data_IF_908855856038
#
_entry.id   IF_908855856038
#
_cell.length_a   1.000
_cell.length_b   1.000
_cell.length_c   1.000
_cell.angle_alpha   90.00
_cell.angle_beta   90.00
_cell.angle_gamma   90.00
#
_symmetry.space_group_name_H-M   'P 1'
#
loop_
_entity.id
_entity.type
_entity.pdbx_description
1 polymer ?
#
# COMPACT_ATOMS: atom_id res chain seq x y z
N UNK A 1 -1.88 -18.16 -0.52
CA UNK A 1 -3.11 -17.35 0.00
C UNK A 1 -3.43 -16.00 -0.02
N UNK A 2 -4.57 -15.71 -0.25
CA UNK A 2 -4.87 -14.30 -0.87
C UNK A 2 -5.70 -14.04 0.82
N UNK A 3 -5.43 -13.37 1.77
CA UNK A 3 -5.91 -12.61 2.73
C UNK A 3 -7.13 -11.68 2.36
N UNK A 4 -8.21 -11.83 2.40
CA UNK A 4 -9.04 -11.54 2.04
C UNK A 4 -9.18 -9.54 2.82
N UNK A 5 -8.27 -9.81 3.91
CA UNK A 5 -8.06 -8.49 4.46
C UNK A 5 -6.63 -8.02 4.60
N UNK A 6 -6.11 -7.93 3.16
CA UNK A 6 -4.82 -7.19 2.98
C UNK A 6 -5.41 -5.59 2.24
N UNK A 7 -4.50 -4.52 2.70
CA UNK A 7 -4.82 -3.33 2.99
C UNK A 7 -4.16 -3.09 1.19
N UNK A 8 -5.03 -2.52 -0.07
CA UNK A 8 -4.68 -2.32 -1.32
C UNK A 8 -4.08 -1.00 -1.56
N UNK A 9 -2.74 -0.87 -1.89
CA UNK A 9 -2.07 0.22 -2.42
C UNK A 9 -1.84 0.45 -4.12
N UNK A 10 -2.60 1.48 -4.64
CA UNK A 10 -2.40 1.70 -6.24
C UNK A 10 -1.36 2.56 -6.73
N UNK A 11 -0.86 3.56 -5.78
CA UNK A 11 0.34 4.47 -5.43
C UNK A 11 1.22 4.50 -5.53
N UNK A 12 2.58 4.43 -5.87
CA UNK A 12 3.76 3.74 -5.96
C UNK A 12 4.48 4.53 -4.93
N UNK A 13 3.80 6.07 -4.77
CA UNK A 13 4.57 6.63 -4.20
C UNK A 13 4.09 6.46 -2.69
N UNK A 14 3.16 6.46 -1.94
CA UNK A 14 1.98 6.00 -1.33
C UNK A 14 2.81 4.55 -0.70
N UNK A 15 2.83 3.68 -1.79
CA UNK A 15 3.39 2.29 -1.20
C UNK A 15 5.31 2.38 -0.83
N UNK A 16 5.80 3.22 -1.30
CA UNK A 16 7.11 4.16 -0.74
C UNK A 16 6.91 4.63 0.31
N UNK A 17 6.49 5.50 0.55
CA UNK A 17 6.10 6.17 2.17
C UNK A 17 5.90 4.27 2.91
N UNK A 18 4.72 4.15 2.83
CA UNK A 18 4.87 3.21 3.82
C UNK A 18 6.07 2.06 4.67
N UNK A 19 6.37 1.50 3.08
CA UNK A 19 7.88 1.06 2.79
C UNK A 19 8.93 1.63 4.25
N UNK A 20 8.91 3.20 3.76
CA UNK A 20 9.99 3.51 4.43
C UNK A 20 9.94 4.11 5.96
N UNK A 21 8.46 3.50 6.24
CA UNK A 21 8.24 3.82 7.47
C UNK A 21 7.97 2.32 7.97
N UNK A 22 8.44 1.21 7.64
CA UNK A 22 8.77 -0.02 8.03
C UNK A 22 7.49 -0.84 7.81
N UNK A 23 5.85 -0.47 7.33
CA UNK A 23 5.47 -1.24 6.87
C UNK A 23 5.26 -2.35 5.94
N UNK A 24 5.12 -3.54 6.14
CA UNK A 24 5.76 -4.64 5.49
C UNK A 24 5.21 -4.82 4.34
N UNK A 25 5.28 -4.80 3.17
CA UNK A 25 4.84 -5.14 1.95
C UNK A 25 4.87 -6.78 1.60
N UNK A 26 3.55 -7.29 1.59
CA UNK A 26 2.82 -8.28 1.74
C UNK A 26 3.17 -9.21 0.29
N UNK A 27 2.31 -8.36 -0.49
CA UNK A 27 3.01 -9.20 -2.36
C UNK A 27 3.04 -7.17 -2.92
N UNK A 28 3.55 -7.61 -4.29
CA UNK A 28 3.19 -6.67 -5.77
C UNK A 28 3.33 -7.11 -6.61
N UNK A 29 2.15 -7.10 -7.16
CA UNK A 29 1.27 -7.51 -8.71
C UNK A 29 1.49 -6.23 -9.52
N UNK A 30 1.86 -6.63 -10.94
CA UNK A 30 0.98 -5.85 -11.96
C UNK A 30 -0.47 -6.02 -12.27
N UNK A 31 -0.44 -4.49 -12.64
CA UNK A 31 -1.92 -3.95 -12.44
C UNK A 31 -2.64 -4.75 -13.87
N UNK A 32 -3.70 -5.26 -13.40
CA UNK A 32 -4.40 -6.27 -14.84
C UNK A 32 -4.81 -4.99 -16.23
N UNK A 33 -4.84 -4.04 -15.54
CA UNK A 33 -5.50 -2.92 -16.82
C UNK A 33 -3.96 -2.48 -17.28
N UNK A 34 -3.09 -2.28 -16.70
CA UNK A 34 -1.94 -1.05 -17.17
C UNK A 34 -0.49 -2.28 -16.52
N UNK A 35 -0.42 -3.20 -17.63
CA UNK A 35 0.92 -4.31 -16.84
C UNK A 35 2.45 -3.01 -16.70
N UNK A 36 2.46 -1.57 -16.90
CA UNK A 36 3.41 -0.49 -16.33
C UNK A 36 3.37 0.13 -14.37
N UNK A 37 2.01 -0.18 -14.39
CA UNK A 37 1.94 -0.34 -13.06
C UNK A 37 1.85 -1.07 -12.19
N UNK A 38 1.80 -1.50 -10.82
CA UNK A 38 2.26 -2.04 -9.65
C UNK A 38 0.64 -1.80 -8.62
N UNK A 39 0.78 -3.20 -8.08
CA UNK A 39 -0.78 -3.21 -6.97
C UNK A 39 0.21 -3.63 -5.99
N UNK A 40 0.33 -2.40 -4.93
CA UNK A 40 0.78 -3.37 -3.49
C UNK A 40 -0.19 -3.37 -2.77
N UNK A 41 0.58 -4.77 -2.08
CA UNK A 41 -0.99 -5.08 -0.52
C UNK A 41 0.09 -5.33 0.75
N UNK A 42 -0.90 -4.68 1.57
CA UNK A 42 0.27 -4.51 2.78
C UNK A 42 -1.13 -5.33 4.22
N UNK A 43 -0.54 -5.56 4.80
CA UNK A 43 -1.49 -6.44 6.21
C UNK A 43 -2.54 -4.76 6.24
N UNK A 44 -3.75 -5.74 6.75
CA UNK A 44 -4.44 -4.43 7.07
C UNK A 44 -4.26 -4.50 8.72
N UNK A 45 -3.82 -3.03 9.22
CA UNK A 45 -3.22 -2.92 10.45
C UNK A 45 -3.69 -1.75 11.34
N UNK A 46 -3.76 -1.35 12.31
CA UNK A 46 -3.84 0.20 12.78
C UNK A 46 -2.68 0.98 12.38
N UNK A 47 -1.80 -0.03 12.39
CA UNK A 47 -0.31 1.03 12.06
C UNK A 47 -0.20 1.77 10.34
N UNK A 48 -0.52 0.27 9.55
CA UNK A 48 -0.63 0.96 7.82
C UNK A 48 -1.57 2.12 7.78
N UNK A 49 -2.97 1.53 8.65
CA UNK A 49 -3.96 2.65 8.40
C UNK A 49 -3.57 4.33 9.23
N UNK A 50 -2.48 4.18 10.14
CA UNK A 50 -2.20 5.31 10.73
C UNK A 50 -0.96 6.27 9.46
N UNK A 51 -0.29 5.40 8.93
CA UNK A 51 0.69 6.42 7.94
C UNK A 51 -0.10 6.68 6.99
N UNK A 52 -1.26 5.95 6.37
CA UNK A 52 -1.86 6.44 5.18
C UNK A 52 -2.84 7.43 5.79
N UNK A 53 -3.38 7.48 6.42
CA UNK A 53 -4.17 9.23 7.04
C UNK A 53 -3.35 9.82 7.55
N UNK A 54 -1.97 9.70 7.91
CA UNK A 54 -0.85 10.98 8.15
C UNK A 54 -0.34 11.46 6.54
N UNK A 55 -0.14 10.41 5.68
CA UNK A 55 0.25 10.58 4.07
C UNK A 55 -0.34 11.51 3.44
N UNK A 56 -2.18 11.03 3.49
CA UNK A 56 -2.98 11.67 2.78
C UNK A 56 -3.27 12.64 3.44
N UNK A 57 -3.06 13.20 4.81
CA UNK A 57 -3.35 14.95 5.40
C UNK A 57 -2.26 15.31 5.11
N UNK A 58 -0.86 15.13 5.04
CA UNK A 58 0.00 15.99 4.27
C UNK A 58 0.44 16.42 3.10
N UNK A 59 -0.56 15.73 2.08
CA UNK A 59 -0.55 15.61 0.83
C UNK A 59 -2.02 15.76 0.01
N UNK A 60 -2.66 16.75 0.83
CA UNK A 60 -3.95 17.51 0.53
C UNK A 60 -4.18 18.87 0.55
#
# INVERSE_FOLDING_TARGET
MKNENDFVVFSQRLAGYLMMNGCKLLNMKADKRDSTKYVYFFPHTLYVLEHVNKYLSENN
#
